data_IF_925256236152
#
_entry.id   IF_925256236152
#
_cell.length_a   1.000
_cell.length_b   1.000
_cell.length_c   1.000
_cell.angle_alpha   90.00
_cell.angle_beta   90.00
_cell.angle_gamma   90.00
#
_symmetry.space_group_name_H-M   'P 1'
#
loop_
_entity.id
_entity.type
_entity.pdbx_description
1 polymer ?
#
# COMPACT_ATOMS: atom_id res chain seq x y z
N UNK A 1 -9.63 8.06 9.18
CA UNK A 1 -9.38 7.52 10.43
C UNK A 1 -11.09 7.16 10.30
N UNK A 2 -11.86 8.14 11.14
CA UNK A 2 -13.31 8.38 10.98
C UNK A 2 -14.08 7.96 9.43
N UNK A 3 -13.53 8.01 8.96
CA UNK A 3 -14.12 7.17 7.09
C UNK A 3 -14.00 5.97 6.96
N UNK A 4 -12.66 5.40 7.36
CA UNK A 4 -12.09 4.31 7.15
C UNK A 4 -12.95 3.31 8.72
N UNK A 5 -13.06 3.83 9.82
CA UNK A 5 -13.85 2.97 10.64
C UNK A 5 -15.15 2.78 10.45
N UNK A 6 -15.72 4.02 9.43
CA UNK A 6 -16.99 3.99 9.45
C UNK A 6 -17.27 3.00 7.46
N UNK A 7 -16.54 2.79 6.85
CA UNK A 7 -16.79 1.74 5.85
C UNK A 7 -16.62 0.41 6.47
N UNK A 8 -15.72 -0.06 7.92
CA UNK A 8 -15.52 -1.15 8.16
C UNK A 8 -16.84 -1.48 8.96
N UNK A 9 -17.48 -0.37 9.48
CA UNK A 9 -18.68 -0.51 10.31
C UNK A 9 -19.81 -0.54 9.52
N UNK A 10 -19.79 -0.35 8.14
CA UNK A 10 -20.76 -0.33 7.25
C UNK A 10 -20.79 -2.07 6.89
N UNK A 11 -19.85 -2.83 7.06
CA UNK A 11 -19.25 -4.05 5.95
C UNK A 11 -19.11 -5.05 7.30
N UNK A 12 -19.94 -5.34 8.54
CA UNK A 12 -20.04 -6.16 9.93
C UNK A 12 -19.81 -7.72 8.85
N UNK A 13 -20.41 -8.04 8.06
CA UNK A 13 -20.20 -9.46 7.39
C UNK A 13 -18.07 -9.76 7.28
N UNK A 14 -17.54 -8.71 7.09
CA UNK A 14 -16.25 -8.70 6.27
C UNK A 14 -15.46 -8.07 7.45
N UNK A 15 -15.34 -8.22 8.35
CA UNK A 15 -14.62 -7.76 9.52
C UNK A 15 -13.14 -7.84 9.66
N UNK A 16 -13.61 -9.29 9.28
CA UNK A 16 -11.74 -10.24 9.33
C UNK A 16 -11.42 -9.64 8.58
N UNK A 17 -11.54 -9.57 7.01
CA UNK A 17 -10.83 -9.29 6.00
C UNK A 17 -10.25 -7.81 6.19
N UNK A 18 -11.07 -7.29 6.65
CA UNK A 18 -10.81 -5.18 6.95
C UNK A 18 -9.13 -5.57 8.08
N UNK A 19 -9.45 -6.39 9.02
CA UNK A 19 -8.64 -6.71 10.30
C UNK A 19 -7.41 -7.43 9.57
N UNK A 20 -7.17 -8.49 8.92
CA UNK A 20 -6.39 -9.15 8.23
C UNK A 20 -5.29 -8.12 7.34
N UNK A 21 -6.38 -7.21 6.41
CA UNK A 21 -5.83 -6.48 5.77
C UNK A 21 -5.53 -5.44 6.45
N UNK A 22 -5.19 -5.07 7.57
CA UNK A 22 -4.40 -4.07 8.07
C UNK A 22 -3.63 -4.42 8.80
N UNK A 23 -3.16 -6.17 9.04
CA UNK A 23 -2.32 -6.84 9.76
C UNK A 23 -1.63 -7.01 8.53
N UNK A 24 -1.74 -7.47 7.48
CA UNK A 24 -1.14 -8.14 6.43
C UNK A 24 0.03 -6.85 5.88
N UNK A 25 -0.36 -5.88 5.89
CA UNK A 25 -0.17 -4.85 5.35
C UNK A 25 0.78 -3.92 6.50
N UNK A 26 0.74 -4.01 7.73
CA UNK A 26 1.18 -2.90 8.65
C UNK A 26 2.23 -3.85 9.11
N UNK A 27 2.30 -5.52 9.01
CA UNK A 27 3.36 -6.33 9.28
C UNK A 27 4.64 -5.94 8.56
N UNK A 28 4.70 -6.15 7.16
CA UNK A 28 5.70 -5.64 6.12
C UNK A 28 6.25 -4.27 6.22
N UNK A 29 4.96 -3.67 6.23
CA UNK A 29 5.77 -2.02 6.37
C UNK A 29 6.20 -1.77 8.01
N UNK A 30 5.88 -2.16 9.09
CA UNK A 30 6.43 -1.86 10.36
C UNK A 30 8.07 -2.89 10.17
N UNK A 31 7.58 -3.90 9.25
CA UNK A 31 9.07 -4.77 9.54
C UNK A 31 10.16 -3.45 8.46
N UNK A 32 10.10 -3.29 7.60
CA UNK A 32 10.68 -2.17 6.95
C UNK A 32 10.81 -1.27 7.50
N UNK A 33 10.06 -0.55 8.47
CA UNK A 33 10.90 0.65 8.96
C UNK A 33 11.90 0.25 10.42
N UNK A 34 11.25 -1.03 11.44
CA UNK A 34 12.47 -1.42 12.00
C UNK A 34 13.69 -2.11 10.98
N UNK A 35 13.98 -2.33 10.35
CA UNK A 35 15.00 -3.09 9.27
C UNK A 35 15.94 -1.65 8.95
N UNK A 36 14.96 -0.80 8.31
CA UNK A 36 15.54 0.69 7.50
C UNK A 36 15.70 1.65 8.85
N UNK A 37 15.65 1.26 9.86
CA UNK A 37 16.07 2.69 11.21
C UNK A 37 15.47 3.87 11.26
N UNK A 38 14.15 3.93 10.25
CA UNK A 38 13.10 5.22 9.70
C UNK A 38 13.98 5.62 8.95
N UNK A 39 15.04 5.53 8.30
CA UNK A 39 16.10 6.34 6.96
C UNK A 39 14.82 5.85 5.70
N UNK A 40 14.56 4.57 5.54
CA UNK A 40 13.92 4.18 4.12
C UNK A 40 12.57 4.56 4.03
N UNK A 41 11.58 4.23 5.51
CA UNK A 41 10.17 4.30 5.11
C UNK A 41 10.16 5.47 6.38
N UNK A 42 9.37 6.08 6.38
CA UNK A 42 9.10 7.20 7.40
C UNK A 42 7.42 6.43 8.50
N UNK A 43 7.43 6.45 9.51
CA UNK A 43 6.33 6.48 10.52
C UNK A 43 5.38 6.88 10.24
N UNK A 44 5.20 7.85 9.31
CA UNK A 44 3.84 8.29 8.50
C UNK A 44 3.35 7.05 7.58
N UNK A 45 4.19 6.64 6.95
CA UNK A 45 4.10 6.22 5.77
C UNK A 45 3.38 4.46 6.38
N UNK A 46 3.69 4.00 7.19
CA UNK A 46 3.65 2.77 8.13
C UNK A 46 1.91 3.18 8.46
N UNK A 47 1.80 4.66 9.50
CA UNK A 47 0.29 4.68 9.37
C UNK A 47 -0.75 4.99 8.79
N UNK A 48 -0.38 5.69 7.63
CA UNK A 48 -0.81 5.77 5.91
C UNK A 48 -1.39 4.20 5.43
N UNK A 49 -0.41 2.93 5.72
CA UNK A 49 -1.00 1.69 4.96
C UNK A 49 -1.73 0.98 6.25
N UNK A 50 -1.10 1.28 7.30
CA UNK A 50 -2.48 0.65 8.59
C UNK A 50 -3.96 1.48 7.97
N UNK A 51 -3.92 2.56 8.00
CA UNK A 51 -5.33 3.50 7.85
C UNK A 51 -6.01 3.22 6.37
N UNK A 52 -4.75 2.78 5.55
CA UNK A 52 -5.58 2.34 4.19
C UNK A 52 -5.92 0.62 3.84
N UNK A 53 -5.20 -0.27 4.70
CA UNK A 53 -5.20 -1.33 5.25
C UNK A 53 -6.74 -1.44 5.51
N UNK A 54 -6.96 -0.76 6.32
CA UNK A 54 -8.72 -0.82 6.63
C UNK A 54 -9.90 -0.25 6.32
N UNK A 55 -9.00 0.32 5.29
CA UNK A 55 -10.22 1.32 4.51
C UNK A 55 -10.76 0.23 3.64
N UNK A 56 -9.94 -0.23 2.57
CA UNK A 56 -9.91 -1.43 1.41
C UNK A 56 -9.63 -2.41 1.61
N UNK A 57 -9.53 -2.87 2.86
CA UNK A 57 -9.26 -4.48 3.04
C UNK A 57 -8.35 -4.83 2.52
N UNK A 58 -8.19 -6.48 2.98
CA UNK A 58 -6.79 -7.18 2.75
C UNK A 58 -6.17 -7.55 1.12
N UNK A 59 -6.82 -7.57 0.18
CA UNK A 59 -6.83 -7.71 -1.54
C UNK A 59 -5.96 -6.78 -2.06
N UNK A 60 -7.29 -5.50 -2.07
CA UNK A 60 -7.02 -3.82 -2.59
C UNK A 60 -5.63 -3.65 -1.65
N UNK A 61 -5.40 -3.76 -0.78
CA UNK A 61 -3.80 -2.89 -0.09
C UNK A 61 -2.78 -4.16 -0.63
N UNK A 62 -3.00 -5.04 -0.60
CA UNK A 62 -1.90 -5.95 -1.16
C UNK A 62 -1.91 -5.63 -2.49
N UNK A 63 -2.21 -5.13 -3.22
CA UNK A 63 -2.05 -5.09 -4.79
C UNK A 63 -2.11 -3.22 -5.01
N UNK A 64 -2.24 -2.52 -3.97
CA UNK A 64 -1.91 -1.14 -3.90
C UNK A 64 -0.34 -1.06 -3.29
N UNK A 65 0.05 -1.45 -2.21
CA UNK A 65 1.37 -1.83 -1.96
C UNK A 65 2.30 -2.30 -3.10
N UNK A 66 2.17 -3.85 -3.66
CA UNK A 66 2.52 -3.65 -4.48
C UNK A 66 3.08 -2.90 -6.24
N UNK A 67 1.81 -2.40 -6.16
CA UNK A 67 2.10 -1.19 -7.86
C UNK A 67 3.19 0.18 -7.03
N UNK A 68 3.02 0.26 -5.49
CA UNK A 68 3.47 1.24 -4.74
C UNK A 68 5.12 1.06 -4.98
N UNK A 69 5.84 -0.61 -4.76
CA UNK A 69 6.77 -0.71 -4.84
C UNK A 69 7.63 -0.78 -6.46
N UNK A 70 6.56 -0.98 -7.37
CA UNK A 70 6.98 -1.05 -8.32
C UNK A 70 7.24 -0.14 -9.02
N UNK A 71 6.48 1.02 -8.98
CA UNK A 71 6.31 2.66 -9.06
C UNK A 71 7.60 3.47 -8.84
N UNK A 72 8.10 2.87 -7.15
CA UNK A 72 8.93 3.15 -6.62
C UNK A 72 10.52 2.65 -7.29
N UNK A 73 10.12 1.35 -7.45
CA UNK A 73 11.83 1.03 -7.97
C UNK A 73 11.90 1.64 -9.57
N UNK A 74 10.32 1.71 -10.53
CA UNK A 74 10.91 2.08 -11.51
C UNK A 74 11.47 4.03 -11.89
N UNK A 75 10.61 4.49 -10.77
CA UNK A 75 10.85 5.98 -11.23
C UNK A 75 12.28 6.27 -10.64
N UNK A 76 12.50 5.67 -9.44
CA UNK A 76 13.96 5.80 -8.39
C UNK A 76 14.99 5.52 -9.41
N UNK A 77 15.07 4.46 -9.93
CA UNK A 77 16.33 3.74 -10.89
C UNK A 77 15.96 4.48 -12.38
N UNK A 78 14.98 5.08 -12.77
CA UNK A 78 15.30 6.54 -13.54
C UNK A 78 15.89 7.40 -13.24
N UNK A 79 15.60 7.60 -12.11
CA UNK A 79 16.07 9.08 -11.55
C UNK A 79 17.55 9.17 -10.89
N UNK A 80 17.89 7.71 -10.76
CA UNK A 80 19.14 7.31 -10.35
C UNK A 80 20.15 7.79 -11.32
N UNK A 81 19.54 6.76 -12.62
CA UNK A 81 20.04 7.06 -13.99
C UNK A 81 20.41 8.63 -14.78
N UNK A 82 19.49 9.45 -14.62
CA UNK A 82 19.05 10.52 -15.06
C UNK A 82 20.02 11.64 -13.99
N UNK A 83 19.78 11.81 -12.78
CA UNK A 83 20.20 12.66 -12.13
C UNK A 83 21.56 12.80 -11.10
N UNK A 84 22.19 11.50 -11.08
CA UNK A 84 23.32 11.37 -10.38
C UNK A 84 23.55 12.03 -8.99
N UNK A 85 22.16 12.01 -8.10
CA UNK A 85 22.06 12.73 -6.67
C UNK A 85 21.78 11.45 -5.65
N UNK A 86 22.18 10.83 -5.02
CA UNK A 86 21.93 10.28 -4.22
C UNK A 86 20.59 11.00 -3.09
N UNK A 87 19.69 11.14 -3.36
CA UNK A 87 19.09 11.91 -2.58
C UNK A 87 17.71 10.87 -2.37
N UNK A 88 17.67 10.94 -0.76
CA UNK A 88 16.79 9.47 -0.24
C UNK A 88 15.66 9.40 -0.78
N UNK A 89 15.35 7.77 -0.95
CA UNK A 89 13.74 7.39 -1.51
C UNK A 89 12.66 7.94 -0.53
N UNK A 90 11.75 8.91 -0.65
CA UNK A 90 10.60 9.34 -0.21
C UNK A 90 9.75 8.62 -0.78
N UNK A 91 9.73 7.29 0.04
CA UNK A 91 8.31 5.80 0.24
C UNK A 91 7.10 6.69 0.00
N UNK A 92 6.45 7.41 0.83
CA UNK A 92 5.31 7.91 1.20
C UNK A 92 4.24 8.56 -0.23
N UNK A 93 4.63 9.04 -1.36
CA UNK A 93 4.39 9.44 -2.57
C UNK A 93 4.09 8.53 -3.29
N UNK A 94 5.48 7.16 -3.61
CA UNK A 94 4.79 6.26 -4.33
C UNK A 94 4.02 5.77 -3.52
N UNK A 95 3.70 5.26 -2.41
CA UNK A 95 2.44 4.44 -1.49
C UNK A 95 1.18 5.29 -1.64
N UNK A 96 1.42 6.36 -1.39
CA UNK A 96 -0.50 6.77 -2.03
C UNK A 96 -0.92 6.94 -3.41
N UNK A 97 0.06 6.97 -4.23
CA UNK A 97 -0.20 6.76 -5.63
C UNK A 97 -0.70 5.29 -5.76
N UNK A 98 0.13 4.13 -5.09
CA UNK A 98 -0.45 2.36 -5.20
C UNK A 98 -1.58 2.93 -4.95
N UNK A 99 -1.90 2.98 -3.70
CA UNK A 99 -3.19 2.92 -2.84
C UNK A 99 -4.11 3.61 -3.83
N UNK A 100 -3.74 4.76 -4.38
CA UNK A 100 -4.82 5.56 -5.20
C UNK A 100 -5.46 4.81 -6.30
N UNK A 101 -4.18 4.12 -7.15
CA UNK A 101 -4.63 2.69 -7.91
C UNK A 101 -5.31 1.67 -7.94
N UNK A 102 -4.99 1.07 -6.36
CA UNK A 102 -5.71 0.53 -6.12
C UNK A 102 -7.20 0.74 -5.97
N UNK A 103 -7.40 1.51 -5.53
CA UNK A 103 -9.04 2.43 -4.90
C UNK A 103 -9.46 2.33 -5.98
N UNK A 104 -9.30 2.74 -7.12
CA UNK A 104 -9.62 2.85 -8.60
C UNK A 104 -9.90 1.72 -9.45
N UNK A 105 -8.80 1.02 -9.71
CA UNK A 105 -8.96 0.24 -11.06
C UNK A 105 -8.44 -1.69 -10.17
N UNK A 106 -8.26 -1.59 -8.55
CA UNK A 106 -8.18 -2.76 -8.28
C UNK A 106 -9.22 -4.01 -8.04
N UNK A 107 -10.43 -3.53 -7.94
CA UNK A 107 -11.55 -4.49 -8.12
C UNK A 107 -11.58 -4.97 -9.48
N UNK A 108 -11.33 -3.93 -10.43
CA UNK A 108 -11.31 -4.92 -12.19
C UNK A 108 -10.18 -5.41 -11.88
N UNK A 109 -8.94 -4.98 -12.07
CA UNK A 109 -7.72 -6.18 -11.70
C UNK A 109 -7.86 -7.14 -11.01
N UNK A 110 -8.01 -7.37 -10.30
CA UNK A 110 -8.32 -8.52 -9.59
C UNK A 110 -9.10 -9.46 -9.86
N UNK A 111 -10.82 -9.00 -10.47
CA UNK A 111 -11.70 -10.11 -11.53
C UNK A 111 -10.69 -10.11 -12.65
N UNK A 112 -10.20 -9.35 -13.69
CA UNK A 112 -9.67 -9.45 -14.59
C UNK A 112 -8.01 -10.52 -14.39
N UNK A 113 -7.46 -11.11 -13.19
CA UNK A 113 -6.64 -11.80 -12.99
C UNK A 113 -7.37 -13.50 -12.68
N UNK A 114 -8.66 -12.92 -11.57
CA UNK A 114 -9.48 -14.37 -12.20
C UNK A 114 -9.32 -14.85 -12.86
N UNK A 115 -10.28 -13.97 -13.66
CA UNK A 115 -10.71 -14.16 -14.78
C UNK A 115 -9.88 -14.91 -15.82
N UNK A 116 -8.42 -14.33 -16.17
CA UNK A 116 -7.24 -15.19 -16.87
C UNK A 116 -7.28 -16.58 -16.19
N UNK A 117 -6.98 -17.01 -15.39
CA UNK A 117 -7.12 -17.95 -14.27
C UNK A 117 -7.85 -19.20 -14.60
N UNK A 118 -9.64 -18.70 -14.82
CA UNK A 118 -10.39 -19.90 -15.11
C UNK A 118 -10.55 -20.23 -16.45
#
# INVERSE_FOLDING_TARGET
LALAIAASALDYQNILSHILGALAVFLPTALIFYLSGGRGIGGGDVKLMAVCGLFLGWKLIILGFFIACFLGALIHSLRMKLFSKGRVLAMGPYLSVGVFIALLWGEGLINWYIGLLA
#
